data_IF_259393304144
#
_entry.id   IF_259393304144
#
_cell.length_a   1.000
_cell.length_b   1.000
_cell.length_c   1.000
_cell.angle_alpha   90.00
_cell.angle_beta   90.00
_cell.angle_gamma   90.00
#
_symmetry.space_group_name_H-M   'P 1'
#
loop_
_entity.id
_entity.type
_entity.pdbx_description
1 polymer ?
#
# COMPACT_ATOMS: atom_id res chain seq x y z
N UNK A 1 17.65 1.49 0.27
CA UNK A 1 16.10 1.24 0.61
C UNK A 1 16.37 0.03 -0.36
N UNK A 2 16.13 -1.42 -0.35
CA UNK A 2 15.91 -2.37 -0.66
C UNK A 2 15.00 -2.20 -2.03
N UNK A 3 15.33 -2.60 -3.22
CA UNK A 3 14.49 -1.63 -4.87
C UNK A 3 13.23 -3.22 -4.41
N UNK A 4 12.02 -2.65 -4.04
CA UNK A 4 10.76 -3.76 -4.21
C UNK A 4 10.48 -3.99 -4.99
N UNK A 5 11.24 -3.74 -6.05
CA UNK A 5 10.81 -4.06 -7.89
C UNK A 5 11.18 -5.25 -8.25
N UNK A 6 10.50 -6.54 -7.64
CA UNK A 6 10.96 -7.87 -8.06
C UNK A 6 10.23 -8.45 -9.19
N UNK A 7 8.97 -8.14 -9.20
CA UNK A 7 8.04 -8.08 -10.42
C UNK A 7 7.29 -6.61 -10.75
N UNK A 8 7.05 -6.84 -12.13
CA UNK A 8 5.79 -5.77 -12.39
C UNK A 8 4.93 -5.80 -12.68
N UNK A 9 4.11 -3.93 -12.60
CA UNK A 9 2.57 -4.28 -12.27
C UNK A 9 1.70 -5.23 -12.66
N UNK A 10 2.33 -5.22 -14.18
CA UNK A 10 1.69 -6.07 -15.23
C UNK A 10 1.37 -7.92 -14.64
N UNK A 11 2.48 -8.03 -14.09
CA UNK A 11 2.66 -9.37 -13.60
C UNK A 11 2.26 -9.68 -12.69
N UNK A 12 2.27 -8.75 -11.42
CA UNK A 12 0.60 -8.73 -10.46
C UNK A 12 -0.08 -8.84 -10.74
N UNK A 13 -1.07 -7.62 -11.47
CA UNK A 13 -2.20 -7.68 -11.97
C UNK A 13 -2.94 -9.01 -12.87
N UNK A 14 -1.39 -9.66 -13.52
CA UNK A 14 -2.29 -11.07 -14.10
C UNK A 14 -2.04 -11.90 -13.68
N UNK A 15 -1.54 -11.90 -12.52
CA UNK A 15 -1.60 -13.28 -11.66
C UNK A 15 -3.28 -13.17 -10.50
N UNK A 16 -3.00 -11.85 -10.12
CA UNK A 16 -4.13 -11.06 -9.23
C UNK A 16 -5.85 -11.55 -10.03
N UNK A 17 -5.53 -11.65 -11.55
CA UNK A 17 -6.85 -11.90 -11.81
C UNK A 17 -6.87 -12.89 -12.59
N UNK A 18 -6.08 -14.21 -12.30
CA UNK A 18 -5.70 -15.41 -12.50
C UNK A 18 -5.78 -16.34 -11.42
N UNK A 19 -5.57 -16.00 -10.47
CA UNK A 19 -4.93 -17.29 -9.31
C UNK A 19 -6.44 -17.66 -9.02
N UNK A 20 -5.88 -18.97 -8.04
CA UNK A 20 -7.25 -19.45 -7.65
C UNK A 20 -7.36 -19.02 -6.02
N UNK A 21 -8.75 -18.47 -5.59
CA UNK A 21 -9.04 -17.81 -4.95
C UNK A 21 -9.10 -19.03 -3.27
N UNK A 22 -9.62 -20.14 -3.73
CA UNK A 22 -9.85 -20.92 -2.99
C UNK A 22 -8.60 -21.80 -2.12
N UNK A 23 -7.30 -21.04 -2.56
CA UNK A 23 -5.77 -21.58 -1.92
C UNK A 23 -5.24 -20.06 -1.70
N UNK A 24 -6.30 -19.32 -1.34
CA UNK A 24 -5.12 -17.73 -0.27
C UNK A 24 -5.51 -18.21 1.13
N UNK A 25 -4.44 -18.23 1.52
CA UNK A 25 -4.26 -18.34 3.42
C UNK A 25 -5.09 -17.08 4.13
N UNK A 26 -5.67 -16.25 3.12
CA UNK A 26 -6.43 -15.02 3.92
C UNK A 26 -7.90 -14.97 2.86
N UNK A 27 -8.80 -14.66 3.54
CA UNK A 27 -10.13 -13.90 2.83
C UNK A 27 -9.91 -12.84 2.89
N UNK A 28 -9.46 -12.24 3.40
CA UNK A 28 -9.23 -10.44 3.58
C UNK A 28 -8.84 -9.93 5.06
N UNK A 29 -7.96 -8.59 5.09
CA UNK A 29 -7.52 -7.84 5.96
C UNK A 29 -7.99 -7.95 7.24
N UNK A 30 -9.43 -7.72 7.35
CA UNK A 30 -10.37 -7.44 8.23
C UNK A 30 -10.78 -8.26 9.40
N UNK A 31 -10.37 -9.56 9.24
CA UNK A 31 -10.17 -10.39 10.35
C UNK A 31 -8.91 -11.52 10.16
N UNK A 32 -7.37 -10.85 10.09
CA UNK A 32 -6.38 -11.32 10.65
C UNK A 32 -6.15 -11.37 12.01
N UNK A 33 -5.76 -13.34 12.45
CA UNK A 33 -5.15 -13.11 13.61
C UNK A 33 -4.15 -12.91 13.73
N UNK A 34 -3.34 -12.73 15.02
CA UNK A 34 -1.72 -12.48 15.23
C UNK A 34 -0.84 -13.40 14.42
N UNK A 35 -1.58 -14.64 14.20
CA UNK A 35 -0.24 -15.62 13.52
C UNK A 35 -0.34 -15.38 12.06
N UNK A 36 -1.69 -14.58 11.36
CA UNK A 36 -1.60 -14.29 9.70
C UNK A 36 -0.82 -13.01 9.78
N UNK A 37 -1.08 -11.91 10.27
CA UNK A 37 -0.15 -10.81 10.50
C UNK A 37 1.63 -11.15 10.63
N UNK A 38 1.50 -11.86 11.62
CA UNK A 38 2.79 -12.29 11.50
C UNK A 38 3.24 -12.90 10.12
N UNK A 39 2.74 -13.76 9.75
CA UNK A 39 3.27 -14.63 8.30
C UNK A 39 3.15 -13.98 7.17
N UNK A 40 2.19 -12.84 7.18
CA UNK A 40 2.22 -11.93 5.95
C UNK A 40 3.26 -10.45 5.90
N UNK A 41 3.36 -10.33 7.30
CA UNK A 41 4.84 -9.66 7.66
C UNK A 41 6.20 -9.54 6.74
N UNK A 42 6.38 -11.36 7.45
CA UNK A 42 7.40 -12.53 7.22
C UNK A 42 7.45 -12.20 5.95
N UNK A 43 6.57 -12.39 4.88
CA UNK A 43 6.48 -12.38 3.53
C UNK A 43 7.20 -11.05 3.05
N UNK A 44 6.64 -10.46 3.16
CA UNK A 44 6.92 -9.02 2.75
C UNK A 44 8.45 -8.55 2.97
N UNK A 45 9.18 -9.26 4.63
CA UNK A 45 10.13 -9.15 4.78
C UNK A 45 11.44 -9.85 3.85
N UNK A 46 10.53 -11.45 3.46
CA UNK A 46 11.25 -12.18 2.34
C UNK A 46 11.34 -11.89 1.51
N UNK A 47 10.10 -10.80 0.66
CA UNK A 47 10.22 -10.32 -0.77
C UNK A 47 10.95 -9.14 -0.88
N UNK A 48 10.97 -8.30 -0.29
CA UNK A 48 11.96 -7.43 0.09
C UNK A 48 13.48 -7.44 0.13
N UNK A 49 14.19 -8.44 1.22
CA UNK A 49 15.42 -8.90 1.33
C UNK A 49 15.74 -9.95 0.38
N UNK A 50 14.72 -10.49 -0.31
CA UNK A 50 15.55 -11.55 -1.50
C UNK A 50 16.30 -13.05 -0.50
N UNK A 51 15.32 -12.85 0.72
CA UNK A 51 16.11 -13.83 1.16
C UNK A 51 16.05 -15.41 0.84
N UNK A 52 17.30 -16.11 1.53
CA UNK A 52 17.24 -17.41 0.14
C UNK A 52 16.53 -18.15 1.21
N UNK A 53 15.36 -19.06 1.02
CA UNK A 53 14.80 -19.88 1.82
C UNK A 53 15.33 -21.56 1.45
N UNK A 54 14.88 -22.00 2.54
CA UNK A 54 15.19 -23.27 3.06
C UNK A 54 15.38 -24.14 1.93
N UNK A 55 14.02 -23.94 1.01
CA UNK A 55 14.46 -25.01 -0.09
C UNK A 55 15.18 -24.68 -1.38
N UNK A 56 16.11 -23.48 -1.09
CA UNK A 56 17.16 -22.81 -1.89
C UNK A 56 16.43 -22.01 -3.08
N UNK A 57 14.94 -21.78 -2.68
CA UNK A 57 14.47 -20.56 -3.43
C UNK A 57 15.27 -19.13 -2.65
N UNK A 58 14.95 -18.01 -3.94
CA UNK A 58 15.39 -16.74 -3.30
C UNK A 58 14.11 -15.84 -3.05
N UNK A 59 13.70 -15.14 -2.15
CA UNK A 59 12.63 -14.31 -2.56
C UNK A 59 11.50 -14.76 -1.99
N UNK A 60 10.21 -14.18 -2.62
CA UNK A 60 8.86 -14.52 -3.04
C UNK A 60 8.63 -14.53 -3.86
N UNK A 61 8.00 -15.21 -4.72
CA UNK A 61 7.67 -15.77 -6.36
C UNK A 61 6.12 -14.90 -6.31
N UNK A 62 5.97 -15.13 -7.40
CA UNK A 62 4.20 -14.48 -8.12
C UNK A 62 3.85 -16.03 -7.58
N UNK A 63 3.92 -17.18 -7.66
CA UNK A 63 3.05 -18.50 -7.19
C UNK A 63 3.32 -18.41 -5.63
N UNK A 64 4.01 -17.67 -5.28
CA UNK A 64 3.29 -17.87 -3.55
C UNK A 64 3.03 -16.35 -3.20
N UNK A 65 2.99 -15.38 -4.11
CA UNK A 65 2.11 -14.31 -3.54
C UNK A 65 0.59 -14.27 -4.19
N UNK A 66 0.51 -15.43 -4.68
CA UNK A 66 -0.92 -15.74 -5.55
C UNK A 66 -1.78 -16.37 -4.02
N UNK A 67 -1.07 -17.03 -3.27
CA UNK A 67 -1.13 -18.02 -1.88
C UNK A 67 -1.10 -16.67 -0.80
N UNK A 68 -0.44 -16.48 -0.81
CA UNK A 68 -0.27 -14.83 0.38
C UNK A 68 -0.96 -13.45 0.76
N UNK A 69 -1.34 -13.09 -0.57
CA UNK A 69 -2.79 -12.52 -0.92
C UNK A 69 -3.60 -12.45 -0.84
N UNK A 70 -4.43 -11.91 0.21
CA UNK A 70 -6.14 -12.12 0.47
C UNK A 70 -7.00 -12.76 -0.74
N UNK A 71 -7.88 -13.56 -0.77
CA UNK A 71 -8.84 -13.61 -1.84
C UNK A 71 -9.40 -12.58 -2.53
N UNK A 72 -9.88 -11.75 -1.51
CA UNK A 72 -10.47 -10.44 -1.63
C UNK A 72 -9.52 -9.53 -2.45
N UNK A 73 -10.16 -9.61 -3.58
CA UNK A 73 -9.53 -8.84 -5.06
C UNK A 73 -8.86 -7.35 -5.08
N UNK A 74 -9.76 -6.55 -4.56
CA UNK A 74 -9.36 -5.29 -4.29
C UNK A 74 -8.31 -5.17 -3.25
N UNK A 75 -8.59 -6.09 -2.38
CA UNK A 75 -7.14 -5.91 -1.39
C UNK A 75 -5.83 -6.27 -1.71
N UNK A 76 -6.11 -7.73 -2.35
CA UNK A 76 -4.92 -7.81 -3.42
C UNK A 76 -4.33 -6.84 -4.08
N UNK A 77 -4.84 -6.09 -5.04
CA UNK A 77 -4.05 -4.95 -6.25
C UNK A 77 -4.05 -3.95 -5.11
N UNK A 78 -4.71 -3.45 -4.11
CA UNK A 78 -4.22 -2.27 -2.86
C UNK A 78 -2.53 -3.08 -2.51
N UNK A 79 -2.29 -3.93 -2.02
CA UNK A 79 -1.16 -4.43 -1.41
C UNK A 79 0.02 -4.62 -2.84
N UNK A 80 -0.54 -5.05 -4.08
CA UNK A 80 -0.03 -5.52 -5.24
C UNK A 80 0.80 -3.81 -5.43
N UNK A 81 0.20 -2.83 -5.89
CA UNK A 81 0.71 -1.18 -5.94
C UNK A 81 1.74 -0.51 -4.91
N UNK A 82 1.87 -1.19 -4.11
CA UNK A 82 3.04 -0.77 -3.21
C UNK A 82 4.52 -1.77 -3.70
N UNK A 83 4.11 -3.32 -3.68
CA UNK A 83 4.86 -4.07 -3.64
C UNK A 83 6.16 -3.59 -5.19
N UNK A 84 4.98 -2.80 -6.48
CA UNK A 84 5.68 -2.60 -7.75
C UNK A 84 5.42 -1.15 -8.13
N UNK A 85 5.55 -0.76 -9.17
CA UNK A 85 5.72 0.63 -9.46
C UNK A 85 4.37 1.54 -9.23
N UNK A 86 3.83 0.74 -8.72
CA UNK A 86 2.31 1.37 -8.49
C UNK A 86 2.67 2.51 -7.27
N UNK A 87 2.08 3.62 -7.73
CA UNK A 87 2.08 5.06 -7.23
C UNK A 87 0.77 5.23 -6.45
N UNK A 88 0.29 5.97 -5.80
CA UNK A 88 -1.03 6.05 -5.22
C UNK A 88 -2.34 5.59 -6.01
N UNK A 89 -3.02 4.34 -5.99
CA UNK A 89 -4.46 4.37 -6.51
C UNK A 89 -4.22 3.90 -7.94
N UNK A 90 -2.71 3.81 -8.37
CA UNK A 90 -2.78 2.91 -9.87
C UNK A 90 -3.51 1.67 -10.52
N UNK A 91 -4.15 0.94 -9.37
CA UNK A 91 -5.44 0.30 -9.69
C UNK A 91 -6.97 0.76 -10.40
N UNK A 92 -6.61 2.06 -10.22
CA UNK A 92 -8.45 2.66 -9.83
C UNK A 92 -9.01 1.97 -8.89
N UNK A 93 -8.75 1.58 -7.62
CA UNK A 93 -9.55 1.05 -6.83
C UNK A 93 -10.33 2.13 -6.16
N UNK A 94 -11.44 2.18 -7.00
CA UNK A 94 -12.76 3.10 -5.74
C UNK A 94 -12.30 3.59 -4.29
N UNK A 95 -12.53 4.69 -4.18
CA UNK A 95 -11.93 5.45 -3.30
C UNK A 95 -13.24 5.32 -1.66
N UNK A 96 -14.39 4.72 -1.99
CA UNK A 96 -14.77 4.65 -0.68
C UNK A 96 -15.05 4.97 0.41
N UNK A 97 -12.93 4.31 1.03
CA UNK A 97 -12.52 4.60 2.12
C UNK A 97 -11.10 5.08 2.04
N UNK A 98 -10.49 5.33 0.34
CA UNK A 98 -9.11 5.46 -0.14
C UNK A 98 -8.52 6.65 -0.75
N UNK A 99 -9.34 7.52 -0.78
CA UNK A 99 -9.42 9.32 -1.50
C UNK A 99 -9.53 10.39 -0.58
N UNK A 100 -8.65 11.02 -0.88
CA UNK A 100 -8.82 11.78 -0.42
C UNK A 100 -8.59 12.60 1.52
N UNK A 101 -9.83 12.10 2.05
CA UNK A 101 -9.54 11.22 3.66
C UNK A 101 -8.39 11.19 4.07
N UNK A 102 -8.16 9.17 3.38
CA UNK A 102 -7.02 8.58 3.96
C UNK A 102 -5.82 9.48 3.68
N UNK A 103 -5.74 10.23 2.95
CA UNK A 103 -4.59 11.48 2.64
C UNK A 103 -4.33 12.18 3.91
N UNK A 104 -5.83 13.15 3.47
CA UNK A 104 -5.90 14.06 4.53
C UNK A 104 -5.71 14.07 5.91
N UNK A 105 -6.09 12.42 6.79
CA UNK A 105 -6.40 12.06 8.14
C UNK A 105 -5.18 11.50 8.39
N UNK A 106 -3.65 11.23 7.40
CA UNK A 106 -2.61 10.41 7.89
C UNK A 106 -1.74 11.85 7.46
N UNK A 107 -2.01 12.90 6.63
CA UNK A 107 -1.00 13.76 6.53
C UNK A 107 -0.11 14.28 7.52
N UNK A 108 -0.70 14.76 8.68
CA UNK A 108 -0.29 14.75 10.13
C UNK A 108 0.52 13.86 10.14
N UNK A 109 0.46 12.27 10.53
CA UNK A 109 1.82 11.32 10.03
C UNK A 109 2.93 11.29 9.57
N UNK A 110 2.73 11.70 8.27
CA UNK A 110 3.67 11.96 7.09
C UNK A 110 4.65 13.53 7.23
N UNK A 111 4.25 14.49 7.72
CA UNK A 111 5.03 15.71 7.90
C UNK A 111 5.09 16.30 6.16
N UNK A 112 4.06 15.79 5.60
CA UNK A 112 3.85 16.46 4.38
C UNK A 112 2.88 17.45 3.89
N UNK A 113 2.41 17.97 4.95
CA UNK A 113 1.78 19.52 4.68
C UNK A 113 2.77 20.84 4.00
N UNK A 114 2.27 21.97 3.10
CA UNK A 114 2.94 22.84 2.84
C UNK A 114 2.42 23.95 3.98
N UNK A 115 1.81 23.50 5.67
CA UNK A 115 1.42 24.29 6.63
C UNK A 115 2.68 25.02 6.87
N UNK A 116 2.98 26.59 7.63
CA UNK A 116 3.45 27.08 8.73
C UNK A 116 2.50 27.16 9.73
N UNK A 117 3.69 26.28 10.63
CA UNK A 117 3.49 26.53 12.39
C UNK A 117 4.25 27.26 12.89
N UNK A 118 3.02 27.40 14.17
CA UNK A 118 4.01 28.73 15.23
C UNK A 118 4.89 27.23 16.23
N UNK A 119 5.71 28.19 17.02
CA UNK A 119 6.41 27.84 18.18
C UNK A 119 5.77 26.34 18.98
N UNK A 120 4.74 26.70 19.09
CA UNK A 120 3.31 26.01 20.07
C UNK A 120 2.70 24.63 19.07
N UNK A 121 3.37 24.60 17.93
CA UNK A 121 2.63 23.87 16.90
C UNK A 121 1.13 24.26 16.38
N UNK A 122 0.78 24.83 16.56
CA UNK A 122 -0.71 25.42 15.76
C UNK A 122 0.04 25.85 14.28
N UNK A 123 -1.29 25.37 13.60
CA UNK A 123 -1.57 26.04 12.19
C UNK A 123 -1.77 27.20 11.95
N UNK A 124 -0.68 28.02 11.12
CA UNK A 124 -0.40 29.60 11.26
C UNK A 124 -1.89 29.78 9.59
N UNK A 125 -2.64 30.74 9.76
CA UNK A 125 -3.63 30.61 8.45
C UNK A 125 -2.85 31.61 7.88
N UNK A 126 -2.81 31.32 6.47
CA UNK A 126 -2.19 32.22 5.32
C UNK A 126 -3.69 33.11 5.25
N UNK A 127 -3.33 34.42 5.85
CA UNK A 127 -4.65 34.73 5.60
C UNK A 127 -4.64 35.63 3.97
N UNK A 128 -5.58 35.16 3.67
CA UNK A 128 -5.92 35.08 1.92
C UNK A 128 -5.66 36.76 1.71
N UNK A 129 -4.83 37.17 0.69
CA UNK A 129 -4.80 38.28 0.28
C UNK A 129 -5.96 38.77 -0.59
N UNK A 130 -6.56 39.65 -0.06
CA UNK A 130 -8.19 40.42 -0.19
C UNK A 130 -7.33 41.11 -1.57
N UNK A 131 -7.60 40.81 -2.47
CA UNK A 131 -8.18 41.33 -3.92
C UNK A 131 -8.92 42.39 -4.17
N UNK A 132 -8.20 43.67 -3.80
CA UNK A 132 -9.01 44.68 -4.16
C UNK A 132 -9.91 45.06 -5.20
N UNK A 133 -11.19 44.78 -4.51
CA UNK A 133 -12.26 45.30 -5.98
C UNK A 133 -12.44 46.27 -5.06
N UNK A 134 -12.27 47.21 -6.11
CA UNK A 134 -13.15 48.91 -5.60
C UNK A 134 -12.74 49.78 -7.33
N UNK A 135 -13.46 49.96 -8.07
CA UNK A 135 -14.00 50.49 -9.05
C UNK A 135 -13.08 51.38 -9.73
#
# INVERSE_FOLDING_TARGET
MADLKHHSDHEFNAMIENRNIENCFFDTFDDMRMGDVFTFCMVIETYAKKLKRDNGEVGVTLEDWAKFLPANQKKAKFVAQFLCDGGINKYDLTCGGLTANLLADNLWSYGLRDEDYDDEGNVIEKEAETENLEN
#
